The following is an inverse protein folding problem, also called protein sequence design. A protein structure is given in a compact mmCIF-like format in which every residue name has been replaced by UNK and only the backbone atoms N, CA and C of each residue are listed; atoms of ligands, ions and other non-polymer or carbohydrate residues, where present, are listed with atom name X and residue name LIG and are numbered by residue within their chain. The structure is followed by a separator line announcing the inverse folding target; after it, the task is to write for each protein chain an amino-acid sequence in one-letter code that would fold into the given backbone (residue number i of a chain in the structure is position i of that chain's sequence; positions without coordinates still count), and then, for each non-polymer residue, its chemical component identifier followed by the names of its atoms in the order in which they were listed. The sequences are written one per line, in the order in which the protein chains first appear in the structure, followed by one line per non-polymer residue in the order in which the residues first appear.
data_IF_494095158781
#
_entry.id   IF_494095158781
#
_cell.length_a   1.000
_cell.length_b   1.000
_cell.length_c   1.000
_cell.angle_alpha   90.00
_cell.angle_beta   90.00
_cell.angle_gamma   90.00
#
_symmetry.space_group_name_H-M   'P 1'
#
loop_
_entity.id
_entity.type
_entity.pdbx_description
1 polymer ?
#
# COMPACT_ATOMS: atom_id res chain seq x y z
N UNK A 1 20.72 24.29 23.36
CA UNK A 1 20.46 22.93 22.65
C UNK A 1 21.19 22.47 22.01
N UNK A 2 22.39 21.93 22.30
CA UNK A 2 23.21 21.54 21.18
C UNK A 2 22.48 20.21 20.39
N UNK A 3 21.79 20.78 19.01
CA UNK A 3 21.01 19.47 18.07
C UNK A 3 22.23 18.53 17.56
N UNK A 4 22.64 17.77 18.39
CA UNK A 4 23.96 16.78 17.58
C UNK A 4 23.00 15.88 16.74
N UNK A 5 22.48 16.28 16.04
CA UNK A 5 21.74 15.57 15.07
C UNK A 5 22.87 15.28 14.00
N UNK A 6 23.85 14.06 13.05
CA UNK A 6 24.40 14.19 12.57
C UNK A 6 22.96 14.75 11.73
N UNK A 7 23.35 15.56 10.61
CA UNK A 7 22.85 15.85 9.05
C UNK A 7 22.82 15.18 8.24
N UNK A 8 21.71 14.53 7.81
CA UNK A 8 21.30 13.12 7.14
C UNK A 8 21.48 13.67 5.91
N UNK A 9 21.95 13.35 5.03
CA UNK A 9 21.78 14.33 3.50
C UNK A 9 20.48 13.44 3.05
N UNK A 10 19.42 12.89 4.00
CA UNK A 10 18.65 12.31 3.02
C UNK A 10 17.84 13.43 2.63
N UNK A 11 16.60 12.73 1.73
CA UNK A 11 15.99 13.83 0.80
C UNK A 11 14.51 12.37 0.77
N UNK A 12 13.61 13.16 1.54
CA UNK A 12 12.23 12.17 1.55
C UNK A 12 11.23 12.47 0.34
N UNK A 13 10.80 12.01 -0.45
CA UNK A 13 9.59 11.84 -1.04
C UNK A 13 8.51 11.11 -0.11
N UNK A 14 7.48 12.39 -0.22
CA UNK A 14 6.65 12.17 0.54
C UNK A 14 5.94 11.57 -0.19
N UNK A 15 4.86 9.97 -0.36
CA UNK A 15 3.97 9.50 -0.82
C UNK A 15 3.11 9.31 0.25
N UNK A 16 1.60 9.25 -0.52
CA UNK A 16 0.19 9.28 0.29
C UNK A 16 -0.43 8.70 -0.73
N UNK A 17 -1.40 7.63 0.26
CA UNK A 17 -2.31 6.81 -0.40
C UNK A 17 -3.04 6.23 0.48
N UNK A 18 -4.54 6.06 -0.07
CA UNK A 18 -5.45 5.25 0.37
C UNK A 18 -5.57 3.46 0.34
N UNK A 19 -5.29 2.88 1.22
CA UNK A 19 -5.32 1.10 0.91
C UNK A 19 -6.54 0.48 1.46
N UNK A 20 -7.33 -0.55 0.58
CA UNK A 20 -8.41 -1.15 0.96
C UNK A 20 -7.92 -2.62 1.58
N UNK A 21 -8.58 -3.24 2.98
CA UNK A 21 -8.40 -4.65 3.23
C UNK A 21 -9.37 -5.25 3.02
N UNK A 22 -9.61 -6.26 1.73
CA UNK A 22 -10.88 -7.08 1.42
C UNK A 22 -10.35 -8.55 1.65
N UNK A 23 -11.15 -9.10 2.31
CA UNK A 23 -10.90 -10.70 2.98
C UNK A 23 -12.22 -11.58 2.94
N UNK A 24 -11.46 -12.57 1.92
CA UNK A 24 -12.51 -13.84 1.66
C UNK A 24 -12.26 -15.12 2.20
N UNK A 25 -12.68 -15.95 3.28
CA UNK A 25 -12.24 -17.27 3.58
C UNK A 25 -11.18 -17.12 4.48
N UNK A 26 -10.74 -16.04 4.82
CA UNK A 26 -9.29 -16.13 5.42
C UNK A 26 -7.88 -15.33 4.65
N UNK A 27 -8.21 -15.54 3.08
CA UNK A 27 -7.17 -14.76 1.84
C UNK A 27 -7.89 -13.21 1.55
N UNK A 28 -6.26 -12.30 1.69
CA UNK A 28 -6.79 -11.64 1.60
C UNK A 28 -6.27 -10.98 0.03
N UNK A 29 -7.19 -9.83 -0.61
CA UNK A 29 -7.29 -9.60 -1.79
C UNK A 29 -6.02 -9.27 -1.97
N UNK A 30 -4.97 -8.73 -2.89
CA UNK A 30 -3.74 -8.11 -3.28
C UNK A 30 -3.72 -8.25 -4.96
N UNK A 31 -2.89 -7.02 -4.79
CA UNK A 31 -2.55 -7.20 -6.57
C UNK A 31 -0.91 -7.39 -6.41
N UNK A 32 -0.34 -7.21 -7.86
CA UNK A 32 0.79 -7.71 -8.25
C UNK A 32 1.50 -6.02 -8.62
N UNK A 33 1.97 -5.54 -7.97
CA UNK A 33 3.04 -4.03 -8.17
C UNK A 33 4.03 -4.07 -9.21
N UNK A 34 3.41 -2.91 -10.45
CA UNK A 34 3.96 -2.75 -11.22
C UNK A 34 5.16 -1.51 -11.25
N UNK A 35 5.46 -0.96 -10.33
CA UNK A 35 6.13 0.31 -10.05
C UNK A 35 6.74 0.53 -8.80
N UNK A 36 7.49 2.00 -8.44
CA UNK A 36 7.59 2.35 -7.38
C UNK A 36 8.86 1.06 -6.17
N UNK A 37 8.75 1.65 -4.77
CA UNK A 37 9.39 0.80 -4.08
C UNK A 37 9.58 -0.67 -3.91
N UNK A 38 7.88 -0.75 -4.41
CA UNK A 38 7.26 -2.37 -3.60
C UNK A 38 7.24 -2.90 -5.19
N UNK A 39 7.64 -2.81 -6.48
CA UNK A 39 7.17 -2.97 -7.63
C UNK A 39 8.07 -4.80 -7.56
N UNK A 40 7.26 -5.45 -8.01
CA UNK A 40 7.26 -6.99 -8.24
C UNK A 40 7.24 -7.89 -6.95
N UNK A 41 6.52 -7.23 -6.43
CA UNK A 41 5.92 -7.44 -4.83
C UNK A 41 4.30 -7.48 -4.56
N UNK A 42 4.03 -8.10 -4.00
CA UNK A 42 2.22 -8.30 -3.68
C UNK A 42 2.01 -6.62 -3.06
N UNK A 43 1.24 -6.12 -3.37
CA UNK A 43 0.73 -5.13 -2.43
C UNK A 43 -0.78 -4.56 -2.41
N UNK A 44 -1.22 -4.06 -1.19
CA UNK A 44 -2.85 -3.81 -1.06
C UNK A 44 -3.41 -3.05 -2.11
N UNK A 45 -4.44 -3.05 -2.40
CA UNK A 45 -5.15 -2.32 -4.21
C UNK A 45 -5.42 -0.92 -2.90
N UNK A 46 -5.01 -0.04 -3.83
CA UNK A 46 -5.18 1.59 -3.24
C UNK A 46 -4.13 2.60 -3.83
N UNK A 47 -4.16 3.76 -3.55
CA UNK A 47 -3.01 4.21 -4.33
C UNK A 47 -3.07 5.73 -4.04
N UNK A 48 -2.92 6.62 -4.29
CA UNK A 48 -3.04 7.85 -4.25
C UNK A 48 -3.82 9.17 -4.82
N UNK A 49 -4.72 9.97 -4.42
CA UNK A 49 -5.46 10.88 -4.62
C UNK A 49 -5.74 11.63 -5.97
N UNK A 50 -6.26 11.78 -6.60
CA UNK A 50 -6.41 12.70 -8.00
C UNK A 50 -6.95 14.40 -7.20
N UNK A 51 -6.50 15.32 -7.96
CA UNK A 51 -7.05 16.44 -7.49
C UNK A 51 -8.40 16.25 -7.40
N UNK A 52 -8.85 17.23 -5.99
CA UNK A 52 -10.17 17.22 -5.55
C UNK A 52 -11.08 16.05 -5.25
N UNK A 53 -10.36 14.68 -5.27
CA UNK A 53 -10.45 13.39 -5.01
C UNK A 53 -11.02 13.35 -3.37
N UNK A 54 -11.76 12.56 -2.64
CA UNK A 54 -11.60 12.90 -1.32
C UNK A 54 -11.33 11.28 -0.97
N UNK A 55 -10.69 11.34 -0.02
CA UNK A 55 -10.11 9.36 0.37
C UNK A 55 -11.45 8.52 -0.13
N UNK A 56 -12.64 8.82 0.53
CA UNK A 56 -13.40 7.79 0.20
C UNK A 56 -13.30 7.32 -1.70
N UNK A 57 -13.53 8.86 -2.13
CA UNK A 57 -13.43 8.59 -3.59
C UNK A 57 -12.23 7.71 -4.06
N UNK A 58 -11.37 8.07 -3.74
CA UNK A 58 -10.02 7.83 -4.26
C UNK A 58 -9.89 6.27 -3.65
N UNK A 59 -10.17 5.50 -2.67
CA UNK A 59 -10.54 4.28 -2.22
C UNK A 59 -11.29 3.06 -3.39
N UNK A 60 -12.43 3.85 -3.36
CA UNK A 60 -13.43 3.30 -4.78
C UNK A 60 -13.06 2.94 -6.15
N UNK A 61 -12.40 4.11 -6.55
CA UNK A 61 -11.83 4.21 -7.72
C UNK A 61 -10.83 3.68 -7.84
N UNK A 62 -9.51 3.68 -7.05
CA UNK A 62 -8.22 2.75 -6.95
C UNK A 62 -8.65 1.24 -6.47
N UNK A 63 -9.43 0.90 -6.26
CA UNK A 63 -10.03 -0.52 -6.41
C UNK A 63 -10.39 -1.15 -7.46
N UNK A 64 -11.13 -0.08 -7.94
CA UNK A 64 -12.25 -0.63 -9.26
C UNK A 64 -10.84 -0.74 -10.73
N UNK A 65 -10.18 0.14 -10.44
CA UNK A 65 -8.94 0.23 -11.51
C UNK A 65 -7.75 -0.76 -11.71
N UNK A 66 -7.41 -1.02 -10.16
CA UNK A 66 -6.38 -2.08 -9.90
C UNK A 66 -7.38 -3.67 -9.86
N UNK A 67 -8.20 -3.68 -9.17
CA UNK A 67 -8.89 -5.34 -9.24
C UNK A 67 -9.98 -5.51 -9.97
N UNK A 68 -10.78 -4.42 -10.86
CA UNK A 68 -11.83 -4.54 -11.32
C UNK A 68 -13.46 -4.90 -10.53
N UNK A 69 -13.08 -4.80 -9.29
CA UNK A 69 -14.42 -4.84 -8.15
C UNK A 69 -14.64 -3.35 -7.78
N UNK A 70 -16.05 -3.46 -7.85
CA UNK A 70 -17.12 -2.07 -6.93
C UNK A 70 -17.10 -2.10 -5.52
N UNK A 71 -16.34 -1.48 -4.59
CA UNK A 71 -16.35 -1.79 -3.01
C UNK A 71 -17.36 -0.26 -2.84
N UNK A 72 -17.06 -0.91 -1.26
CA UNK A 72 -18.07 0.35 -0.24
C UNK A 72 -17.33 0.27 0.91
N UNK A 73 -16.58 1.66 1.20
CA UNK A 73 -15.61 1.70 2.55
C UNK A 73 -17.32 0.82 3.81
N UNK A 74 -16.23 -0.09 4.66
CA UNK A 74 -17.16 -0.76 5.98
C UNK A 74 -16.42 0.15 7.15
N UNK A 75 -15.25 0.38 7.08
CA UNK A 75 -14.38 1.03 8.28
C UNK A 75 -13.08 1.52 7.79
N UNK A 76 -12.94 3.10 8.07
CA UNK A 76 -11.84 3.66 8.98
C UNK A 76 -11.02 2.70 10.19
N UNK A 77 -9.77 2.22 9.21
CA UNK A 77 -8.83 1.21 10.34
C UNK A 77 -7.99 2.30 10.96
N UNK A 78 -7.52 3.23 10.10
CA UNK A 78 -6.30 4.62 10.99
C UNK A 78 -5.32 4.88 9.70
N UNK A 79 -4.47 5.48 9.93
CA UNK A 79 -3.14 5.77 9.25
C UNK A 79 -2.15 4.80 9.78
N UNK A 80 -1.07 4.44 9.20
CA UNK A 80 0.62 4.23 9.32
C UNK A 80 1.34 4.71 8.47
N UNK A 81 2.56 4.90 8.99
CA UNK A 81 4.17 5.53 7.78
C UNK A 81 4.87 4.37 7.86
N UNK A 82 5.66 4.74 6.93
CA UNK A 82 6.58 3.68 6.75
C UNK A 82 7.94 4.75 5.57
N UNK A 83 9.27 4.41 6.55
CA UNK A 83 10.14 5.00 5.71
C UNK A 83 11.11 3.71 5.11
N UNK A 84 11.76 3.72 3.75
CA UNK A 84 12.65 3.19 3.75
C UNK A 84 13.62 3.88 2.64
N UNK A 85 14.73 3.35 2.58
CA UNK A 85 15.41 3.75 1.27
C UNK A 85 15.03 3.40 0.33
N UNK A 86 14.91 4.38 -1.38
CA UNK A 86 14.48 4.22 -2.24
C UNK A 86 15.39 5.46 -2.85
N UNK A 87 15.87 5.19 -4.36
CA UNK A 87 16.63 6.67 -4.84
C UNK A 87 15.42 6.36 -6.40
N UNK A 88 15.42 7.81 -5.96
CA UNK A 88 14.13 8.36 -7.24
C UNK A 88 13.97 10.03 -7.21
N UNK A 89 14.28 10.31 -8.56
CA UNK A 89 14.93 12.07 -8.75
C UNK A 89 15.96 12.07 -7.84
N UNK A 90 15.22 13.22 -7.51
CA UNK A 90 16.28 13.81 -6.37
C UNK A 90 16.47 12.91 -4.98
N UNK A 91 15.37 12.39 -4.51
CA UNK A 91 14.85 11.62 -3.62
C UNK A 91 15.96 10.33 -3.20
N UNK A 92 16.54 10.20 -1.89
CA UNK A 92 17.02 9.15 -1.74
C UNK A 92 15.96 7.70 -0.29
N UNK A 93 14.95 8.36 -0.32
CA UNK A 93 14.14 7.64 0.68
C UNK A 93 12.82 8.46 0.39
N UNK A 94 11.83 7.61 0.38
CA UNK A 94 10.67 7.12 0.66
C UNK A 94 9.65 7.27 2.18
N UNK A 95 9.05 8.23 2.41
CA UNK A 95 8.13 8.59 3.21
C UNK A 95 6.75 8.23 3.13
N UNK A 96 6.14 6.88 3.08
CA UNK A 96 5.44 6.29 2.82
C UNK A 96 4.00 6.44 3.80
N UNK A 97 2.85 7.47 3.67
CA UNK A 97 2.19 7.26 4.73
C UNK A 97 0.77 6.64 4.02
N UNK A 98 0.12 6.08 4.31
CA UNK A 98 -0.89 5.20 4.31
C UNK A 98 -2.28 4.91 5.37
N UNK A 99 -3.55 5.15 4.22
CA UNK A 99 -4.59 5.47 5.33
C UNK A 99 -5.25 3.89 4.81
N UNK A 100 -5.64 3.31 5.55
CA UNK A 100 -6.05 1.67 5.80
C UNK A 100 -7.57 1.84 6.19
N UNK A 101 -8.27 1.17 4.84
CA UNK A 101 -9.68 1.15 5.01
C UNK A 101 -10.50 -0.62 4.90
N UNK A 102 -11.19 -0.87 6.03
CA UNK A 102 -11.46 -2.17 5.33
C UNK A 102 -12.97 -2.24 4.71
N UNK A 103 -12.78 -2.92 3.48
CA UNK A 103 -14.06 -2.69 2.27
C UNK A 103 -14.62 -4.02 2.27
N UNK A 104 -16.46 -4.06 1.69
CA UNK A 104 -16.33 -4.73 0.57
C UNK A 104 -17.20 -4.51 -0.56
N UNK A 105 -16.85 -5.84 -1.00
CA UNK A 105 -17.49 -6.07 -2.60
C UNK A 105 -19.00 -5.21 -2.79
N UNK A 106 -19.66 -4.66 -3.38
CA UNK A 106 -20.95 -4.41 -3.75
C UNK A 106 -21.26 -4.79 -5.62
N UNK A 107 -20.41 -5.09 -6.47
CA UNK A 107 -20.05 -5.15 -8.03
C UNK A 107 -19.23 -5.60 -8.22
N UNK A 108 -19.38 -5.87 -9.64
CA UNK A 108 -18.00 -5.78 -10.30
C UNK A 108 -17.65 -7.59 -10.14
N UNK A 109 -16.35 -7.90 -10.52
CA UNK A 109 -15.66 -8.91 -10.95
C UNK A 109 -14.03 -8.79 -11.05
N UNK A 110 -13.56 -9.71 -10.55
CA UNK A 110 -12.02 -9.43 -10.89
C UNK A 110 -11.36 -9.33 -12.05
N UNK A 111 -10.91 -8.70 -12.67
CA UNK A 111 -10.24 -8.72 -13.99
C UNK A 111 -8.88 -8.34 -14.26
N UNK A 112 -7.87 -8.63 -15.17
CA UNK A 112 -6.82 -8.05 -15.35
C UNK A 112 -7.01 -6.56 -15.98
N UNK A 113 -6.51 -5.45 -15.23
CA UNK A 113 -6.63 -4.23 -15.23
C UNK A 113 -5.83 -3.37 -16.05
N UNK A 114 -6.44 -2.11 -17.23
CA UNK A 114 -6.10 -1.65 -18.59
C UNK A 114 -4.68 -1.14 -18.03
N UNK A 115 -3.67 -1.48 -18.76
CA UNK A 115 -2.04 -1.02 -18.71
C UNK A 115 -2.01 0.56 -19.16
N UNK A 116 -1.90 1.28 -18.74
CA UNK A 116 -1.86 2.86 -18.93
C UNK A 116 -0.28 3.50 -18.30
N UNK A 117 0.12 4.86 -18.72
CA UNK A 117 0.99 5.22 -17.65
C UNK A 117 0.16 5.58 -16.62
N UNK A 118 1.32 5.34 -15.21
CA UNK A 118 0.02 4.99 -13.80
C UNK A 118 -0.54 4.33 -13.20
N UNK A 119 -0.63 3.38 -14.28
CA UNK A 119 -1.13 1.81 -13.83
C UNK A 119 -0.17 1.40 -13.01
N UNK A 120 -0.33 1.10 -11.52
CA UNK A 120 0.88 0.55 -11.25
C UNK A 120 0.69 -1.17 -10.50
N UNK A 121 -0.83 -1.78 -11.18
CA UNK A 121 -1.09 -2.77 -10.80
C UNK A 121 -1.25 -3.50 -12.44
N UNK A 122 -0.96 -5.09 -12.31
CA UNK A 122 -0.72 -6.18 -13.43
C UNK A 122 -1.75 -7.14 -13.02
N UNK A 123 -2.65 -6.92 -11.38
CA UNK A 123 -3.74 -7.81 -11.73
C UNK A 123 -3.99 -8.45 -10.28
N UNK A 124 -5.06 -8.74 -9.61
CA UNK A 124 -5.27 -9.25 -8.40
C UNK A 124 -4.97 -10.74 -7.90
N UNK A 125 -4.73 -11.19 -6.87
CA UNK A 125 -4.83 -12.75 -6.43
C UNK A 125 -5.43 -12.16 -4.83
N UNK A 126 -5.15 -13.51 -4.99
CA UNK A 126 -5.47 -13.79 -3.42
C UNK A 126 -4.43 -14.44 -2.51
N UNK A 127 -4.10 -13.46 -1.58
CA UNK A 127 -3.18 -14.43 -0.14
C UNK A 127 -3.63 -14.86 0.78
N UNK A 128 -3.02 -16.03 1.64
CA UNK A 128 -3.18 -16.26 2.76
C UNK A 128 -1.44 -15.75 3.66
N UNK A 129 -1.74 -15.68 5.08
CA UNK A 129 -0.59 -15.07 5.82
C UNK A 129 0.46 -15.66 5.45
N UNK A 130 0.64 -17.24 5.69
CA UNK A 130 1.67 -17.45 5.53
C UNK A 130 2.28 -17.79 4.38
N UNK A 131 1.62 -17.01 3.32
CA UNK A 131 2.57 -16.90 1.92
C UNK A 131 3.18 -15.57 1.45
N UNK A 132 3.12 -14.57 2.78
CA UNK A 132 3.33 -13.45 2.27
C UNK A 132 4.87 -13.29 3.28
N UNK A 133 5.86 -12.83 3.05
CA UNK A 133 6.69 -11.83 4.01
C UNK A 133 7.42 -10.92 2.94
N UNK A 134 8.65 -9.87 3.09
CA UNK A 134 9.40 -8.75 3.03
C UNK A 134 9.65 -9.15 1.54
N UNK A 135 10.01 -9.97 0.95
CA UNK A 135 10.71 -11.09 -0.10
C UNK A 135 9.75 -10.97 -1.22
N UNK A 136 8.08 -11.40 -0.81
CA UNK A 136 7.35 -11.28 -1.80
C UNK A 136 6.18 -9.91 -1.72
N UNK A 137 6.46 -9.23 -0.28
CA UNK A 137 4.97 -8.37 -0.55
C UNK A 137 5.25 -7.09 0.18
N UNK A 138 5.03 -6.23 0.02
CA UNK A 138 5.03 -4.50 0.58
C UNK A 138 4.84 -4.89 2.26
N UNK A 139 5.60 -4.07 2.70
CA UNK A 139 5.15 -4.09 4.26
C UNK A 139 3.70 -3.59 4.74
N UNK A 140 2.92 -2.94 3.50
CA UNK A 140 1.60 -2.70 3.50
C UNK A 140 0.57 -3.49 3.81
N UNK A 141 1.32 -5.20 2.96
CA UNK A 141 0.34 -6.02 3.11
C UNK A 141 0.62 -7.14 4.76
N UNK A 142 1.88 -6.96 5.02
CA UNK A 142 2.26 -7.35 6.22
C UNK A 142 1.66 -6.91 7.37
N UNK A 143 1.32 -5.35 6.94
CA UNK A 143 0.66 -4.42 8.25
C UNK A 143 -0.49 -4.73 8.17
N UNK A 144 -1.31 -5.06 7.18
CA UNK A 144 -2.67 -5.58 6.98
C UNK A 144 -3.17 -7.01 7.73
N UNK A 145 -2.45 -7.92 7.54
CA UNK A 145 -2.38 -9.43 7.91
C UNK A 145 -1.81 -8.97 9.55
N UNK A 146 -1.15 -8.10 10.10
CA UNK A 146 -1.18 -8.17 11.78
C UNK A 146 -2.46 -7.77 11.83
N UNK A 147 -2.95 -6.38 11.60
CA UNK A 147 -4.04 -5.78 12.14
C UNK A 147 -5.57 -6.96 11.97
N UNK A 148 -5.57 -7.82 10.70
CA UNK A 148 -6.20 -8.66 10.83
C UNK A 148 -6.17 -9.55 11.84
N UNK A 149 -5.31 -10.12 12.93
CA UNK A 149 -5.18 -10.55 13.70
C UNK A 149 -5.36 -9.68 15.40
N UNK A 150 -4.50 -8.55 15.41
CA UNK A 150 -4.17 -7.79 16.42
C UNK A 150 -5.85 -6.71 16.72
N UNK A 151 -6.21 -6.55 15.71
CA UNK A 151 -7.23 -4.91 15.11
C UNK A 151 -6.55 -3.94 15.37
N UNK A 152 -5.34 -3.58 15.40
CA UNK A 152 -4.46 -2.76 16.02
C UNK A 152 -3.22 -2.58 15.05
N UNK A 153 -3.09 -1.04 14.46
CA UNK A 153 -2.37 -0.74 13.48
C UNK A 153 -1.08 -0.45 14.06
N UNK A 154 -0.86 0.11 15.25
CA UNK A 154 0.20 0.47 16.20
C UNK A 154 0.11 2.18 16.00
N UNK A 155 1.07 2.65 16.73
CA UNK A 155 1.36 3.95 16.40
C UNK A 155 2.52 4.72 15.69
N UNK A 156 3.87 3.80 16.36
CA UNK A 156 5.10 3.86 15.45
C UNK A 156 5.24 3.45 14.02
N UNK A 157 5.59 5.02 13.14
CA UNK A 157 6.37 4.54 11.88
C UNK A 157 6.74 2.85 11.67
N UNK A 158 6.87 2.30 10.75
CA UNK A 158 7.52 1.25 10.32
C UNK A 158 9.13 1.75 9.45
N UNK A 159 10.33 1.80 10.12
CA UNK A 159 11.48 2.26 9.35
C UNK A 159 12.39 0.98 9.12
N UNK A 160 12.57 0.87 7.90
CA UNK A 160 13.54 -0.32 7.20
C UNK A 160 15.30 0.74 7.02
N UNK A 161 15.79 0.53 7.61
CA UNK A 161 17.47 0.74 6.62
C UNK A 161 17.93 0.54 5.78
N UNK A 162 17.71 -0.54 5.04
CA UNK A 162 17.65 -1.60 3.64
C UNK A 162 16.58 -1.91 3.30
N UNK A 163 16.53 -1.41 2.04
CA UNK A 163 15.43 -2.19 1.08
C UNK A 163 15.96 -2.51 -0.12
N UNK A 164 15.52 -3.31 -0.68
CA UNK A 164 15.69 -4.26 -2.09
C UNK A 164 14.68 -4.10 -2.56
N UNK A 165 14.95 -3.63 -3.80
CA UNK A 165 13.94 -3.45 -5.03
C UNK A 165 13.92 -4.94 -5.84
N UNK A 166 12.50 -5.01 -5.71
CA UNK A 166 12.48 -6.76 -6.09
C UNK A 166 12.89 -6.34 -8.05
N UNK A 167 13.42 -7.70 -8.66
CA UNK A 167 13.56 -7.43 -9.84
C UNK A 167 12.86 -8.55 -10.69
#
# INVERSE_FOLDING_TARGET
MSYGGSMSNNRYHRAFGVYGIYVVDGKLLVINKNGGPYINRFDLPGGSLEEGETLAEAMKREFLEETGLEIEIEENIGVIDFKLPWLWKEFTDVHHIAVYYVVKKVGGKIKIPEQFEGQDSLGAVWISEKNASLDNASPLVLKAFEWLKTKDLGIDAEVYKDWIVSK
#
